data_IF_198356465138
#
_entry.id   IF_198356465138
#
_cell.length_a   1.000
_cell.length_b   1.000
_cell.length_c   1.000
_cell.angle_alpha   90.00
_cell.angle_beta   90.00
_cell.angle_gamma   90.00
#
_symmetry.space_group_name_H-M   'P 1'
#
loop_
_entity.id
_entity.type
_entity.pdbx_description
1 polymer ?
#
# COMPACT_ATOMS: atom_id res chain seq x y z
N UNK A 1 29.07 11.18 0.00
CA UNK A 1 27.55 11.52 -0.69
C UNK A 1 26.49 11.55 0.08
N UNK A 2 25.64 12.48 -0.44
CA UNK A 2 24.59 12.58 0.04
C UNK A 2 23.46 12.20 -0.50
N UNK A 3 22.74 10.80 0.49
CA UNK A 3 22.05 10.17 0.10
C UNK A 3 20.65 10.82 -0.33
N UNK A 4 20.00 10.96 -1.95
CA UNK A 4 18.95 11.85 -2.19
C UNK A 4 18.00 11.66 -1.21
N UNK A 5 17.50 12.80 -1.08
CA UNK A 5 15.95 12.98 -0.55
C UNK A 5 14.90 12.25 -1.41
N UNK A 6 14.78 12.15 -2.32
CA UNK A 6 13.93 11.05 -2.98
C UNK A 6 14.07 9.56 -2.01
N UNK A 7 15.54 9.19 -2.21
CA UNK A 7 15.85 7.74 -1.57
C UNK A 7 14.96 7.63 -0.06
N UNK A 8 15.55 8.84 0.57
CA UNK A 8 14.99 9.28 2.15
C UNK A 8 12.90 9.04 2.04
N UNK A 9 12.92 9.71 1.51
CA UNK A 9 11.25 10.06 0.96
C UNK A 9 11.12 8.26 0.72
N UNK A 10 11.60 7.72 -0.13
CA UNK A 10 10.96 6.27 -0.71
C UNK A 10 11.06 5.27 0.70
N UNK A 11 11.78 5.22 1.37
CA UNK A 11 11.98 4.61 2.36
C UNK A 11 11.20 5.19 3.27
N UNK A 12 10.56 6.12 3.94
CA UNK A 12 10.10 6.51 5.05
C UNK A 12 8.09 6.16 4.18
N UNK A 13 8.24 6.42 3.12
CA UNK A 13 6.90 6.38 2.31
C UNK A 13 6.47 4.51 2.68
N UNK A 14 7.70 3.86 2.13
CA UNK A 14 7.61 1.98 2.52
C UNK A 14 7.14 1.84 3.36
N UNK A 15 7.78 2.20 4.76
CA UNK A 15 7.32 2.17 6.07
C UNK A 15 6.72 2.49 6.39
N UNK A 16 5.95 3.44 5.98
CA UNK A 16 4.41 4.29 6.42
C UNK A 16 3.22 3.19 5.93
N UNK A 17 3.70 2.62 4.52
CA UNK A 17 2.41 1.76 4.08
C UNK A 17 2.38 0.56 4.80
N UNK A 18 3.67 -0.10 4.91
CA UNK A 18 3.53 -1.10 6.09
C UNK A 18 2.90 -0.90 7.20
N UNK A 19 3.27 -0.05 8.07
CA UNK A 19 2.42 0.39 9.27
C UNK A 19 0.61 0.03 8.76
N UNK A 20 0.52 1.31 7.85
CA UNK A 20 -1.08 1.13 7.54
C UNK A 20 -1.62 -0.10 7.18
N UNK A 21 -0.72 -1.40 6.44
CA UNK A 21 -0.97 -2.19 6.07
C UNK A 21 -1.69 -3.26 7.47
N UNK A 22 0.18 -3.47 7.98
CA UNK A 22 -0.67 -3.91 9.97
C UNK A 22 -1.60 -3.13 10.50
N UNK A 23 -1.98 -2.67 10.49
CA UNK A 23 -2.88 -1.24 11.42
C UNK A 23 -4.07 -2.19 10.89
N UNK A 24 -4.47 -2.01 8.98
CA UNK A 24 -5.43 -2.41 8.95
C UNK A 24 -5.96 -4.32 8.90
N UNK A 25 -4.83 -4.72 9.29
CA UNK A 25 -4.98 -6.42 9.39
C UNK A 25 -5.26 -6.28 10.78
N UNK A 26 -4.45 -5.94 11.43
CA UNK A 26 -5.13 -5.61 13.33
C UNK A 26 -6.81 -5.75 13.32
N UNK A 27 -7.36 -4.34 12.49
CA UNK A 27 -8.62 -4.14 12.83
C UNK A 27 -9.02 -5.51 11.98
N UNK A 28 -9.13 -6.09 10.85
CA UNK A 28 -9.80 -7.15 10.39
C UNK A 28 -9.56 -8.22 11.25
N UNK A 29 -8.39 -8.56 12.06
CA UNK A 29 -8.70 -9.54 13.04
C UNK A 29 -9.44 -9.24 14.26
N UNK A 30 -9.64 -8.38 14.59
CA UNK A 30 -10.45 -7.77 16.06
C UNK A 30 -12.25 -7.85 15.49
N UNK A 31 -12.13 -7.43 14.34
CA UNK A 31 -13.97 -7.60 13.59
C UNK A 31 -14.34 -9.14 13.58
N UNK A 32 -12.57 -9.99 12.93
CA UNK A 32 -13.64 -11.66 12.73
C UNK A 32 -13.61 -11.83 13.95
N UNK A 33 -12.86 -11.55 15.24
CA UNK A 33 -13.12 -12.13 16.07
C UNK A 33 -14.07 -11.89 17.21
N UNK A 34 -14.76 -10.22 16.83
CA UNK A 34 -16.25 -10.17 17.54
C UNK A 34 -17.20 -10.68 16.80
N UNK A 35 -17.03 -10.50 15.77
CA UNK A 35 -18.48 -11.34 14.48
C UNK A 35 -18.32 -12.93 15.26
N UNK A 36 -17.12 -13.60 15.17
CA UNK A 36 -17.18 -15.01 15.62
C UNK A 36 -17.65 -15.42 17.04
N UNK A 37 -17.46 -14.03 18.27
CA UNK A 37 -18.40 -13.96 19.32
C UNK A 37 -19.37 -13.84 19.52
N UNK A 38 -20.10 -12.87 18.44
CA UNK A 38 -21.23 -12.14 18.98
C UNK A 38 -22.11 -13.65 18.06
N UNK A 39 -21.77 -14.55 16.76
CA UNK A 39 -22.40 -15.56 16.11
C UNK A 39 -22.58 -16.54 17.52
N UNK A 40 -21.33 -17.27 18.20
CA UNK A 40 -21.47 -17.96 19.03
C UNK A 40 -22.38 -17.61 20.20
N UNK A 41 -22.60 -16.45 20.79
CA UNK A 41 -23.67 -16.01 21.50
C UNK A 41 -24.75 -16.18 21.25
N UNK A 42 -25.27 -15.85 19.80
CA UNK A 42 -26.80 -15.72 19.21
C UNK A 42 -26.71 -17.06 19.29
N UNK A 43 -26.17 -17.97 18.77
CA UNK A 43 -26.29 -19.54 18.63
C UNK A 43 -26.68 -20.05 19.92
N UNK A 44 -25.78 -19.55 21.04
CA UNK A 44 -26.22 -20.13 22.56
C UNK A 44 -27.46 -19.59 23.06
N UNK A 45 -28.01 -18.36 22.90
CA UNK A 45 -29.07 -17.75 23.00
C UNK A 45 -30.42 -18.87 22.60
N UNK A 46 -30.20 -18.69 21.46
CA UNK A 46 -31.28 -19.74 20.57
C UNK A 46 -31.22 -21.30 21.10
N UNK A 47 -30.14 -21.81 21.02
CA UNK A 47 -30.46 -23.48 22.04
C UNK A 47 -30.68 -23.07 23.36
N UNK A 48 -30.34 -22.35 23.90
CA UNK A 48 -31.12 -22.14 25.41
C UNK A 48 -32.69 -21.69 25.66
N UNK A 49 -32.96 -21.16 24.69
CA UNK A 49 -34.23 -20.93 24.44
C UNK A 49 -35.23 -22.07 23.68
N UNK A 50 -34.69 -22.70 23.14
CA UNK A 50 -35.43 -24.13 22.85
C UNK A 50 -35.00 -25.23 24.05
N UNK A 51 -34.26 -25.42 24.26
CA UNK A 51 -34.16 -25.80 25.80
C UNK A 51 -35.18 -25.78 26.86
N UNK A 52 -35.38 -24.95 26.85
CA UNK A 52 -36.39 -23.87 28.05
C UNK A 52 -37.37 -24.11 27.24
N UNK A 53 -37.70 -24.18 26.30
CA UNK A 53 -39.40 -24.70 25.27
C UNK A 53 -39.60 -25.94 25.94
N UNK A 54 -38.46 -26.93 25.68
CA UNK A 54 -38.62 -28.08 25.85
C UNK A 54 -38.67 -28.26 27.15
N UNK A 55 -38.07 -28.02 28.24
CA UNK A 55 -38.38 -28.22 29.48
C UNK A 55 -39.63 -27.62 29.98
N UNK A 56 -40.08 -26.68 29.72
CA UNK A 56 -41.46 -26.22 29.53
C UNK A 56 -42.48 -26.86 29.40
N UNK A 57 -42.91 -27.57 28.24
CA UNK A 57 -43.60 -28.26 27.83
C UNK A 57 -43.46 -29.52 28.18
N UNK A 58 -42.58 -30.16 28.81
CA UNK A 58 -42.41 -31.33 29.61
C UNK A 58 -42.85 -31.20 30.83
N UNK A 59 -42.63 -30.45 31.42
CA UNK A 59 -43.38 -29.75 32.91
C UNK A 59 -45.06 -29.60 32.88
N UNK A 60 -45.49 -28.30 31.87
CA UNK A 60 -47.05 -28.61 31.50
C UNK A 60 -47.93 -30.21 31.41
N UNK A 61 -46.73 -31.25 30.55
CA UNK A 61 -47.71 -31.94 30.02
C UNK A 61 -47.43 -33.59 31.27
N UNK A 62 -46.59 -33.23 32.41
CA UNK A 62 -46.92 -33.70 33.31
C UNK A 62 -47.47 -33.42 34.94
N UNK A 63 -47.68 -31.96 34.59
CA UNK A 63 -48.92 -31.24 35.67
C UNK A 63 -50.27 -31.72 35.06
N UNK A 64 -50.56 -31.89 33.68
CA UNK A 64 -51.97 -32.02 32.84
C UNK A 64 -51.71 -33.67 33.40
N UNK A 65 -50.89 -34.48 33.20
CA UNK A 65 -51.25 -35.91 33.02
C UNK A 65 -51.46 -36.14 34.90
N UNK A 66 -51.13 -35.51 35.63
CA UNK A 66 -51.01 -35.63 37.18
C UNK A 66 -52.75 -35.12 37.29
N UNK A 67 -53.19 -34.23 36.68
CA UNK A 67 -54.45 -33.40 36.77
C UNK A 67 -55.84 -34.16 36.33
N UNK A 68 -55.15 -34.96 34.97
CA UNK A 68 -55.75 -36.05 34.44
C UNK A 68 -56.52 -37.82 35.61
N UNK A 69 -54.47 -38.14 36.11
CA UNK A 69 -55.20 -38.70 36.85
C UNK A 69 -55.95 -38.79 37.82
N UNK A 70 -55.67 -37.83 38.58
CA UNK A 70 -56.83 -37.03 39.87
C UNK A 70 -58.26 -36.83 39.71
N UNK A 71 -58.42 -36.70 38.59
CA UNK A 71 -60.26 -36.61 37.83
C UNK A 71 -60.95 -38.17 37.83
N UNK A 72 -60.05 -39.40 37.97
CA UNK A 72 -60.84 -40.88 37.95
C UNK A 72 -61.61 -40.24 39.49
N UNK A 73 -60.87 -39.66 40.09
CA UNK A 73 -61.21 -39.82 42.12
C UNK A 73 -62.40 -38.38 42.33
N UNK A 74 -62.62 -37.79 41.64
CA UNK A 74 -63.20 -36.57 41.80
C UNK A 74 -64.49 -36.02 40.85
N UNK A 75 -65.55 -35.56 41.53
CA UNK A 75 -66.80 -35.44 40.66
C UNK A 75 -67.09 -34.53 40.11
N UNK A 76 -65.88 -33.24 40.45
CA UNK A 76 -66.29 -31.86 40.09
C UNK A 76 -65.39 -31.28 38.45
N UNK A 77 -66.15 -32.12 37.29
CA UNK A 77 -65.33 -31.88 36.17
C UNK A 77 -65.24 -30.69 35.54
N UNK A 78 -66.39 -29.57 35.77
CA UNK A 78 -66.61 -28.21 35.33
C UNK A 78 -64.77 -27.41 36.27
N UNK A 79 -64.63 -28.02 37.44
CA UNK A 79 -63.29 -27.48 38.18
C UNK A 79 -61.48 -28.01 37.11
N UNK A 80 -62.06 -29.11 37.05
CA UNK A 80 -60.74 -29.58 35.89
C UNK A 80 -60.55 -29.10 34.85
N UNK A 81 -61.87 -28.89 34.23
CA UNK A 81 -61.87 -28.38 32.79
C UNK A 81 -61.07 -26.77 32.68
N UNK A 82 -61.66 -26.25 33.47
CA UNK A 82 -61.48 -24.84 34.27
C UNK A 82 -59.99 -24.51 34.32
N UNK A 83 -58.93 -25.78 34.84
CA UNK A 83 -58.01 -25.80 35.48
C UNK A 83 -57.03 -25.99 33.99
N UNK A 84 -57.44 -27.31 33.05
CA UNK A 84 -56.40 -27.27 32.03
C UNK A 84 -56.65 -26.51 31.07
N UNK A 85 -58.13 -25.83 31.09
CA UNK A 85 -57.59 -24.34 30.14
C UNK A 85 -56.65 -23.84 30.25
N UNK A 86 -56.74 -23.30 31.98
CA UNK A 86 -55.97 -22.44 32.37
C UNK A 86 -54.26 -22.75 32.06
N UNK A 87 -53.78 -24.03 31.95
CA UNK A 87 -53.15 -24.04 31.94
C UNK A 87 -52.41 -24.40 30.21
N UNK A 88 -53.78 -24.69 29.22
CA UNK A 88 -53.04 -24.38 28.40
C UNK A 88 -52.84 -22.93 28.20
N UNK A 89 -53.57 -21.83 27.95
CA UNK A 89 -53.37 -20.95 27.87
C UNK A 89 -52.27 -20.18 28.42
N UNK A 90 -51.53 -20.59 29.22
CA UNK A 90 -50.33 -20.34 30.22
C UNK A 90 -49.38 -20.72 28.88
N UNK A 91 -49.39 -22.09 28.74
CA UNK A 91 -48.54 -22.55 28.14
C UNK A 91 -48.38 -22.01 26.53
N UNK A 92 -49.31 -21.96 25.77
CA UNK A 92 -49.55 -20.93 24.58
C UNK A 92 -48.44 -18.84 25.05
N UNK A 93 -49.28 -18.77 25.94
CA UNK A 93 -48.71 -17.55 26.06
C UNK A 93 -47.07 -17.12 26.65
N UNK A 94 -46.28 -18.57 27.47
CA UNK A 94 -44.95 -18.75 27.18
C UNK A 94 -44.50 -18.98 26.25
N UNK A 95 -44.98 -20.11 24.77
CA UNK A 95 -44.37 -20.34 23.88
C UNK A 95 -44.44 -18.77 22.59
N UNK A 96 -45.59 -18.21 23.20
CA UNK A 96 -45.36 -16.82 22.40
C UNK A 96 -44.42 -15.74 22.78
N UNK A 97 -44.23 -15.47 24.29
CA UNK A 97 -43.08 -15.05 24.90
C UNK A 97 -41.48 -15.16 24.62
N UNK A 98 -41.36 -16.71 24.27
CA UNK A 98 -40.13 -17.27 24.03
C UNK A 98 -39.83 -16.88 22.41
N UNK A 99 -41.35 -17.10 21.64
CA UNK A 99 -40.79 -16.77 20.53
C UNK A 99 -40.54 -15.33 20.01
N UNK A 100 -40.90 -14.37 20.78
CA UNK A 100 -40.31 -13.14 20.74
C UNK A 100 -39.26 -12.63 20.73
N UNK A 101 -38.78 -13.08 21.99
CA UNK A 101 -37.78 -12.98 22.19
C UNK A 101 -36.66 -13.29 21.22
N UNK A 102 -37.12 -14.71 20.81
CA UNK A 102 -36.04 -15.46 19.85
C UNK A 102 -36.32 -14.71 18.62
N UNK A 103 -37.26 -13.89 17.92
CA UNK A 103 -37.58 -13.19 16.92
C UNK A 103 -36.94 -11.93 16.98
N UNK A 104 -37.27 -10.90 18.42
CA UNK A 104 -36.03 -9.70 19.11
C UNK A 104 -34.97 -9.79 19.15
N UNK A 105 -34.06 -11.02 19.27
CA UNK A 105 -32.54 -11.30 18.82
C UNK A 105 -32.38 -11.59 17.57
N UNK A 106 -32.64 -11.83 16.20
CA UNK A 106 -33.16 -12.15 14.97
C UNK A 106 -32.83 -10.94 14.34
N UNK A 107 -34.02 -9.95 14.97
CA UNK A 107 -34.60 -8.13 14.26
C UNK A 107 -32.65 -7.61 14.63
N UNK A 108 -32.48 -7.82 16.09
CA UNK A 108 -31.10 -7.25 16.13
C UNK A 108 -30.11 -7.40 15.77
N UNK A 109 -29.82 -8.94 15.75
CA UNK A 109 -28.45 -9.52 14.23
C UNK A 109 -28.59 -8.86 13.09
N UNK A 110 -30.01 -8.80 12.64
CA UNK A 110 -30.20 -8.54 11.07
C UNK A 110 -30.24 -6.84 11.18
N UNK A 111 -29.97 -6.00 12.18
CA UNK A 111 -30.30 -4.38 12.39
C UNK A 111 -28.60 -4.07 12.32
N UNK A 112 -27.55 -5.43 13.01
CA UNK A 112 -26.27 -4.94 14.06
C UNK A 112 -25.85 -5.14 12.40
N UNK A 113 -26.16 -6.30 11.85
CA UNK A 113 -25.53 -6.54 10.27
C UNK A 113 -25.71 -5.33 9.08
N UNK A 114 -26.60 -4.74 9.24
CA UNK A 114 -27.18 -3.49 8.27
C UNK A 114 -26.49 -2.22 8.47
N UNK A 115 -26.86 -1.48 9.90
CA UNK A 115 -26.12 -0.53 10.87
C UNK A 115 -24.52 -0.77 10.95
N UNK A 116 -23.99 -1.47 11.26
CA UNK A 116 -22.47 -1.77 11.43
C UNK A 116 -21.96 -2.52 10.78
N UNK A 117 -22.21 -3.81 10.62
CA UNK A 117 -21.56 -4.62 9.98
C UNK A 117 -21.09 -4.49 8.11
N UNK A 118 -21.72 -4.22 7.67
CA UNK A 118 -22.22 -3.92 6.29
C UNK A 118 -21.22 -2.58 6.37
N UNK A 119 -21.42 -1.39 6.54
CA UNK A 119 -20.71 0.17 6.42
C UNK A 119 -19.21 0.12 6.84
N UNK A 120 -19.17 -0.95 8.09
CA UNK A 120 -17.69 -1.42 8.14
C UNK A 120 -17.05 -2.23 7.07
N UNK A 121 -17.26 -2.91 6.22
CA UNK A 121 -17.13 -3.90 5.42
C UNK A 121 -16.33 -2.78 4.53
N UNK A 122 -17.56 -2.07 4.23
CA UNK A 122 -17.24 -0.85 3.25
C UNK A 122 -16.13 0.43 3.57
N UNK A 123 -16.28 0.59 4.50
CA UNK A 123 -15.17 0.76 5.20
C UNK A 123 -13.61 0.41 5.14
N UNK A 124 -13.23 -0.69 5.51
CA UNK A 124 -12.31 -1.76 5.28
C UNK A 124 -11.90 -1.83 3.77
N UNK A 125 -12.30 -1.67 2.94
CA UNK A 125 -12.41 -1.69 1.56
C UNK A 125 -12.42 -1.18 1.29
N UNK A 126 -12.70 0.37 1.34
CA UNK A 126 -12.57 2.03 1.10
C UNK A 126 -11.22 2.22 1.36
N UNK A 127 -10.44 2.01 3.00
CA UNK A 127 -9.53 1.66 3.42
C UNK A 127 -7.95 0.98 2.72
N UNK A 128 -8.40 0.00 2.34
CA UNK A 128 -7.72 -1.10 1.21
C UNK A 128 -7.06 -0.11 -0.28
N UNK A 129 -8.42 0.08 -0.36
CA UNK A 129 -8.02 1.06 -2.00
C UNK A 129 -7.11 2.04 -2.09
N UNK A 130 -7.39 2.74 -0.59
CA UNK A 130 -6.57 4.45 -0.70
C UNK A 130 -5.10 4.17 -0.08
N UNK A 131 -4.99 2.83 0.28
CA UNK A 131 -3.95 2.26 0.66
C UNK A 131 -2.70 1.74 -0.52
N UNK A 132 -3.97 1.06 -1.63
CA UNK A 132 -2.96 0.70 -2.46
C UNK A 132 -3.22 1.53 -4.14
N UNK A 133 -4.23 2.51 -4.01
CA UNK A 133 -4.38 3.00 -5.29
C UNK A 133 -4.53 4.91 -4.99
N UNK A 134 -4.72 4.84 -3.39
CA UNK A 134 -4.98 6.48 -2.77
C UNK A 134 -3.71 7.09 -3.62
N UNK A 135 -4.06 8.89 -2.78
CA UNK A 135 -2.89 9.30 -3.10
C UNK A 135 -1.65 9.27 -3.09
N UNK A 136 -1.18 8.89 -1.76
CA UNK A 136 0.28 8.65 -1.54
C UNK A 136 0.41 7.54 -2.21
N UNK A 137 0.02 6.65 -2.42
CA UNK A 137 0.31 5.48 -2.97
C UNK A 137 0.87 6.43 -4.37
N UNK A 138 -0.15 6.88 -4.97
CA UNK A 138 0.18 8.00 -6.94
C UNK A 138 1.80 8.62 -6.35
N UNK A 139 1.87 9.40 -5.19
CA UNK A 139 2.55 10.10 -4.79
C UNK A 139 4.08 9.78 -4.60
N UNK A 140 4.20 8.47 -3.97
CA UNK A 140 5.17 7.46 -4.10
C UNK A 140 5.72 6.92 -5.40
N UNK A 141 4.75 6.54 -6.48
CA UNK A 141 5.28 6.42 -7.68
C UNK A 141 5.90 7.52 -8.67
N UNK A 142 5.02 8.58 -8.06
CA UNK A 142 5.76 9.67 -8.91
C UNK A 142 7.43 9.96 -8.07
N UNK A 143 7.59 9.97 -6.95
CA UNK A 143 9.11 9.73 -6.31
C UNK A 143 9.90 9.19 -7.04
N UNK A 144 9.17 8.16 -6.72
CA UNK A 144 10.39 6.99 -7.57
C UNK A 144 10.44 7.00 -9.12
N UNK A 145 9.43 7.28 -9.78
CA UNK A 145 10.15 7.81 -11.30
C UNK A 145 11.09 8.46 -11.35
N UNK A 146 10.42 9.68 -10.70
CA UNK A 146 11.77 11.44 -10.62
C UNK A 146 13.02 10.97 -10.10
N UNK A 147 13.02 9.89 -9.22
CA UNK A 147 14.30 9.38 -9.06
C UNK A 147 15.51 8.27 -9.94
N UNK A 148 14.33 8.01 -10.71
CA UNK A 148 15.00 6.91 -11.87
C UNK A 148 15.47 7.87 -13.05
N UNK A 149 14.66 9.17 -13.40
CA UNK A 149 14.92 9.85 -14.36
C UNK A 149 16.27 10.90 -13.64
N UNK A 150 16.16 11.40 -12.92
CA UNK A 150 17.78 11.90 -12.29
C UNK A 150 19.08 11.10 -12.24
N UNK A 151 18.55 9.55 -12.15
CA UNK A 151 19.79 8.94 -12.25
C UNK A 151 20.12 8.48 -13.67
N UNK A 152 19.38 8.24 -14.38
CA UNK A 152 19.20 8.18 -15.88
C UNK A 152 19.89 9.63 -16.45
N UNK A 153 19.44 10.69 -16.39
CA UNK A 153 20.16 11.67 -17.14
C UNK A 153 21.27 12.00 -16.05
N UNK A 154 21.90 11.77 -15.37
CA UNK A 154 23.47 11.60 -14.32
C UNK A 154 24.19 10.74 -15.12
N UNK A 155 23.83 9.57 -15.57
CA UNK A 155 24.36 9.10 -16.21
C UNK A 155 24.71 9.20 -18.26
N UNK A 156 23.79 9.70 -18.87
CA UNK A 156 23.62 10.89 -19.87
C UNK A 156 24.71 11.84 -20.08
N UNK A 157 24.01 12.61 -18.68
CA UNK A 157 25.35 13.93 -18.79
C UNK A 157 26.72 13.76 -18.42
N UNK A 158 27.01 11.94 -17.83
CA UNK A 158 28.39 12.04 -17.70
C UNK A 158 29.34 11.36 -18.92
N UNK A 159 28.23 10.47 -19.85
CA UNK A 159 29.11 10.15 -21.05
C UNK A 159 29.54 10.94 -22.30
N UNK A 160 28.41 12.20 -21.92
CA UNK A 160 28.48 13.27 -23.02
C UNK A 160 29.63 14.15 -22.50
N UNK A 161 29.39 14.40 -20.98
CA UNK A 161 31.09 14.64 -20.43
C UNK A 161 32.30 13.83 -21.00
N UNK A 162 32.56 12.94 -20.72
CA UNK A 162 33.54 12.66 -21.85
C UNK A 162 33.45 12.29 -23.18
N UNK A 163 32.55 12.61 -24.11
CA UNK A 163 32.29 12.83 -25.44
C UNK A 163 33.50 14.50 -25.84
N UNK A 164 33.25 15.21 -24.54
CA UNK A 164 33.47 16.90 -24.50
C UNK A 164 35.29 16.32 -24.68
N UNK A 165 35.47 15.69 -23.11
CA UNK A 165 36.63 15.33 -23.15
C UNK A 165 37.54 14.95 -24.17
N UNK A 166 37.34 13.79 -25.11
CA UNK A 166 37.96 13.12 -25.79
C UNK A 166 37.87 14.58 -27.47
N UNK A 167 37.04 15.23 -27.22
CA UNK A 167 36.34 16.07 -28.29
C UNK A 167 37.74 17.32 -28.04
N UNK A 168 38.00 17.75 -27.00
CA UNK A 168 38.67 18.71 -26.14
C UNK A 168 40.28 18.15 -26.88
N UNK A 169 40.32 16.86 -25.98
CA UNK A 169 41.67 16.28 -26.17
C UNK A 169 42.10 16.41 -28.05
N UNK A 170 41.56 15.99 -28.60
CA UNK A 170 41.45 15.61 -30.29
C UNK A 170 42.14 17.17 -30.58
N UNK A 171 41.33 18.03 -30.27
CA UNK A 171 41.33 19.64 -31.34
C UNK A 171 42.39 19.84 -30.36
N UNK A 172 42.98 19.75 -28.92
CA UNK A 172 44.26 20.24 -28.60
C UNK A 172 45.64 19.81 -28.93
N UNK A 173 45.53 18.30 -29.23
CA UNK A 173 46.27 17.96 -30.43
C UNK A 173 46.58 17.87 -31.88
N UNK A 174 45.64 18.42 -32.28
CA UNK A 174 45.59 19.04 -33.49
C UNK A 174 46.01 20.66 -33.80
N UNK A 175 45.90 21.25 -32.70
CA UNK A 175 46.82 23.07 -32.22
C UNK A 175 47.93 22.33 -31.91
N UNK A 176 48.63 21.92 -31.31
CA UNK A 176 50.11 21.27 -31.33
C UNK A 176 50.69 20.93 -32.68
N UNK A 177 49.81 20.04 -33.43
CA UNK A 177 50.32 19.57 -34.90
C UNK A 177 50.68 20.89 -35.45
N UNK A 178 49.53 21.92 -35.54
CA UNK A 178 49.96 22.85 -36.21
C UNK A 178 50.55 23.86 -36.45
N UNK A 179 50.62 24.36 -35.00
CA UNK A 179 51.93 24.96 -34.16
C UNK A 179 53.46 24.62 -34.54
N UNK A 180 53.87 23.24 -34.51
CA UNK A 180 54.93 22.25 -35.12
C UNK A 180 55.14 22.54 -36.56
N UNK A 181 54.01 22.63 -37.31
CA UNK A 181 54.62 22.68 -39.21
C UNK A 181 54.69 24.20 -38.63
N UNK A 182 53.72 25.28 -38.42
CA UNK A 182 54.31 26.66 -38.17
C UNK A 182 55.59 26.92 -38.01
N UNK A 183 56.12 26.55 -37.29
CA UNK A 183 57.30 26.62 -36.12
C UNK A 183 58.20 25.97 -37.50
N UNK A 184 58.14 25.19 -38.57
CA UNK A 184 59.38 24.85 -39.29
C UNK A 184 59.39 25.00 -40.23
N UNK A 185 57.80 25.87 -40.85
CA UNK A 185 57.77 26.38 -41.65
C UNK A 185 58.51 28.22 -41.98
N UNK A 186 58.29 28.51 -40.51
CA UNK A 186 59.51 29.92 -40.23
C UNK A 186 60.30 29.32 -39.96
N UNK A 187 61.08 28.18 -39.18
CA UNK A 187 62.66 28.30 -39.77
C UNK A 187 62.82 27.99 -40.95
N UNK A 188 62.36 27.15 -41.71
CA UNK A 188 63.00 27.17 -43.23
C UNK A 188 62.66 28.73 -44.09
N UNK A 189 61.92 29.53 -43.41
CA UNK A 189 62.10 30.79 -44.23
C UNK A 189 63.15 31.73 -43.95
N UNK A 190 63.68 31.78 -42.13
CA UNK A 190 64.71 32.00 -41.88
C UNK A 190 66.36 31.42 -41.95
N UNK A 191 66.17 29.92 -42.62
CA UNK A 191 67.57 29.13 -43.45
C UNK A 191 67.15 29.84 -45.13
N UNK A 192 66.31 29.87 -45.44
CA UNK A 192 65.93 30.39 -46.72
C UNK A 192 66.50 32.12 -46.62
N UNK A 193 66.05 32.90 -45.90
CA UNK A 193 67.07 34.41 -45.90
C UNK A 193 68.28 34.41 -45.20
N UNK A 194 68.60 33.68 -44.71
CA UNK A 194 69.84 33.31 -44.44
C UNK A 194 71.40 32.81 -45.59
N UNK A 195 70.05 31.74 -46.43
CA UNK A 195 70.91 31.36 -47.69
C UNK A 195 71.17 32.32 -48.80
N UNK A 196 69.81 33.33 -49.09
CA UNK A 196 69.98 34.34 -49.81
C UNK A 196 71.19 35.21 -49.41
N UNK A 197 71.10 36.44 -48.03
CA UNK A 197 72.38 36.59 -47.53
C UNK A 197 73.48 36.15 -47.81
N UNK A 198 74.28 34.95 -47.62
CA UNK A 198 74.93 34.36 -47.78
C UNK A 198 75.22 34.35 -49.25
N UNK A 199 74.77 34.27 -50.58
CA UNK A 199 74.97 34.44 -52.10
C UNK A 199 74.72 35.84 -51.96
N UNK A 200 74.78 36.94 -51.64
CA UNK A 200 74.85 38.18 -51.56
C UNK A 200 76.09 38.68 -50.91
N UNK A 201 76.60 37.51 -50.22
CA UNK A 201 78.35 37.88 -50.10
C UNK A 201 79.24 37.42 -50.68
N UNK A 202 78.88 35.97 -51.30
CA UNK A 202 79.73 35.31 -52.20
C UNK A 202 79.92 36.14 -53.81
N UNK A 203 78.93 37.39 -53.72
CA UNK A 203 78.89 37.69 -55.23
C UNK A 203 79.13 39.30 -54.82
N UNK A 204 80.06 39.48 -54.38
CA UNK A 204 80.89 40.98 -54.10
C UNK A 204 82.41 40.62 -54.30
N UNK A 205 82.80 41.15 -56.07
CA UNK A 205 84.26 41.48 -55.84
C UNK A 205 85.28 42.13 -54.86
N UNK A 206 86.16 41.32 -54.29
CA UNK A 206 87.01 42.38 -53.55
C UNK A 206 87.69 42.98 -54.37
N UNK A 207 87.47 44.39 -54.18
CA UNK A 207 88.16 45.43 -55.24
C UNK A 207 89.47 45.58 -53.81
N UNK A 208 90.77 45.00 -54.22
CA UNK A 208 92.04 45.51 -54.03
C UNK A 208 92.21 46.45 -54.48
N UNK A 209 92.61 47.91 -53.55
CA UNK A 209 93.27 48.73 -53.83
C UNK A 209 94.58 49.12 -53.02
N UNK A 210 95.53 49.09 -53.96
CA UNK A 210 97.35 49.42 -53.60
C UNK A 210 97.61 51.02 -53.29
N UNK A 211 98.47 50.54 -52.21
CA UNK A 211 98.70 52.17 -51.62
C UNK A 211 99.36 52.99 -52.17
N UNK A 212 98.92 54.59 -51.72
CA UNK A 212 99.90 55.51 -52.20
C UNK A 212 100.40 56.29 -50.39
#
# INVERSE_FOLDING_TARGET
MEESYATKATIAAKEQKEKQRLEITQLVRLLRQIETQVNSHHGDIRQTLADHRRSLHKSFQKAISYIAAIHHSCQNQETLLFVLNVFQITLRQVDAALNAVESGVEDLMQQLAQQMCNPLVEYVKRLKTETTLGTFARLLAMVEEMEREIRDGRVELEEERMKVRVAEKKMLEALTRLTELEDRERMKEQLGSLLETRKSYTLRPRKVRRPC
#
